data_IF_552295937438
#
_entry.id   IF_552295937438
#
_cell.length_a   1.000
_cell.length_b   1.000
_cell.length_c   1.000
_cell.angle_alpha   90.00
_cell.angle_beta   90.00
_cell.angle_gamma   90.00
#
_symmetry.space_group_name_H-M   'P 1'
#
loop_
_entity.id
_entity.type
_entity.pdbx_description
1 polymer ?
#
# COMPACT_ATOMS: atom_id res chain seq x y z
N UNK A 1 -11.10 -22.43 4.62
CA UNK A 1 -10.01 -21.32 4.87
C UNK A 1 -9.93 -20.74 3.75
N UNK A 2 -10.79 -19.38 3.24
CA UNK A 2 -10.58 -18.77 1.79
C UNK A 2 -9.33 -17.66 2.10
N UNK A 3 -8.17 -17.91 0.70
CA UNK A 3 -7.07 -17.37 0.44
C UNK A 3 -7.47 -16.09 0.52
N UNK A 4 -7.34 -15.15 0.98
CA UNK A 4 -7.31 -13.63 0.78
C UNK A 4 -6.68 -13.02 -0.16
N UNK A 5 -7.46 -12.21 -1.39
CA UNK A 5 -6.40 -12.48 -2.92
C UNK A 5 -5.56 -11.31 -2.05
N UNK A 6 -4.05 -11.85 -2.37
CA UNK A 6 -2.82 -11.01 -1.97
C UNK A 6 -2.26 -10.36 -3.61
N UNK A 7 -2.35 -8.97 -3.48
CA UNK A 7 -1.75 -8.46 -4.90
C UNK A 7 -0.44 -7.72 -4.22
N UNK A 8 0.64 -7.53 -5.30
CA UNK A 8 1.93 -7.00 -5.21
C UNK A 8 1.89 -5.65 -5.38
N UNK A 9 2.19 -4.47 -5.16
CA UNK A 9 1.50 -3.11 -5.41
C UNK A 9 3.45 -2.66 -5.47
N UNK A 10 3.26 -1.43 -5.99
CA UNK A 10 4.59 -0.90 -5.52
C UNK A 10 4.08 0.38 -4.73
N UNK A 11 5.06 1.55 -4.12
CA UNK A 11 3.81 2.50 -3.32
C UNK A 11 5.17 3.20 -2.56
N UNK A 12 5.49 4.95 -2.79
CA UNK A 12 5.91 5.51 -1.82
C UNK A 12 7.02 4.90 -0.87
N UNK A 13 8.11 4.73 -0.45
CA UNK A 13 8.85 4.25 0.79
C UNK A 13 8.99 5.63 1.27
N UNK A 14 8.07 6.31 2.15
CA UNK A 14 8.10 7.30 3.43
C UNK A 14 8.26 6.77 4.46
N UNK A 15 9.33 7.82 5.29
CA UNK A 15 9.88 7.49 6.16
C UNK A 15 9.30 7.93 7.43
N UNK A 16 8.80 8.08 8.60
CA UNK A 16 8.43 8.15 9.88
C UNK A 16 7.97 9.88 9.90
N UNK A 17 8.92 10.55 9.32
CA UNK A 17 8.92 12.16 9.43
C UNK A 17 8.13 12.53 7.73
N UNK A 18 7.89 11.39 6.90
CA UNK A 18 7.23 11.22 5.78
C UNK A 18 8.06 11.92 4.41
N UNK A 19 9.22 11.84 4.60
CA UNK A 19 10.08 11.89 3.63
C UNK A 19 10.36 10.70 2.67
N UNK A 20 10.62 11.40 1.23
CA UNK A 20 10.52 10.27 0.68
C UNK A 20 12.08 9.50 0.24
N UNK A 21 12.25 8.00 0.33
CA UNK A 21 12.84 7.01 0.26
C UNK A 21 12.84 6.21 -0.83
N UNK A 22 12.57 6.65 -2.24
CA UNK A 22 12.05 5.81 -3.45
C UNK A 22 10.86 5.26 -3.12
N UNK A 23 10.94 3.91 -4.06
CA UNK A 23 9.58 3.41 -3.85
C UNK A 23 10.08 1.93 -3.25
N UNK A 24 9.21 1.08 -2.77
CA UNK A 24 8.71 0.30 -2.45
C UNK A 24 8.12 -0.71 -3.00
N UNK A 25 8.15 -2.01 -3.55
CA UNK A 25 7.14 -3.32 -3.27
C UNK A 25 7.02 -3.80 -2.42
N UNK A 26 5.47 -4.46 -2.32
CA UNK A 26 5.39 -5.05 -0.95
C UNK A 26 4.11 -6.03 -1.32
N UNK A 27 3.74 -6.80 -0.51
CA UNK A 27 2.29 -7.70 -0.93
C UNK A 27 1.37 -7.19 0.25
N UNK A 28 -0.44 -7.26 -0.11
CA UNK A 28 -0.86 -6.68 0.49
C UNK A 28 -2.03 -7.39 0.61
N UNK A 29 -3.09 -7.89 1.30
CA UNK A 29 -4.05 -8.11 1.57
C UNK A 29 -4.79 -7.76 0.74
N UNK A 30 -5.54 -7.73 -0.30
CA UNK A 30 -6.52 -7.65 -1.35
C UNK A 30 -8.22 -6.61 -0.77
N UNK A 31 -7.82 -6.85 0.70
CA UNK A 31 -9.23 -6.58 1.68
C UNK A 31 -9.08 -4.95 2.02
N UNK A 32 -10.65 -4.46 2.54
CA UNK A 32 -10.41 -3.47 3.78
C UNK A 32 -10.69 -4.49 4.76
N UNK A 33 -9.13 -4.40 5.69
CA UNK A 33 -9.49 -4.90 7.35
C UNK A 33 -10.63 -4.38 8.06
N UNK A 34 -11.33 -3.29 7.76
CA UNK A 34 -12.94 -2.73 8.74
C UNK A 34 -13.61 -3.50 8.08
N UNK A 35 -13.92 -3.63 6.90
CA UNK A 35 -15.28 -3.80 6.16
C UNK A 35 -15.15 -4.94 5.75
N UNK A 36 -14.50 -5.66 5.21
CA UNK A 36 -13.92 -6.81 4.63
C UNK A 36 -14.15 -6.72 3.08
N UNK A 37 -14.48 -5.96 2.56
CA UNK A 37 -14.65 -4.86 1.19
C UNK A 37 -13.57 -5.37 0.63
N UNK A 38 -13.61 -6.10 -0.81
CA UNK A 38 -12.57 -5.91 -1.71
C UNK A 38 -12.08 -3.94 -2.12
N UNK A 39 -10.48 -4.19 -2.27
CA UNK A 39 -9.51 -2.84 -2.86
C UNK A 39 -10.10 -2.53 -4.32
N UNK A 40 -10.36 -1.58 -4.74
CA UNK A 40 -10.64 -1.48 -6.14
C UNK A 40 -9.52 -1.14 -6.93
N UNK A 41 -9.24 -1.72 -7.97
CA UNK A 41 -7.50 -2.27 -9.30
C UNK A 41 -6.81 -1.25 -8.93
N UNK A 42 -6.09 -1.59 -8.30
CA UNK A 42 -4.68 -0.70 -8.74
C UNK A 42 -3.91 -0.55 -9.71
N UNK A 43 -4.15 0.91 -9.97
CA UNK A 43 -4.00 1.77 -11.32
C UNK A 43 -2.03 2.31 -11.31
N UNK A 44 -1.48 1.95 -11.87
CA UNK A 44 0.39 2.60 -11.58
C UNK A 44 0.05 4.32 -12.45
N UNK A 45 0.50 5.33 -11.65
CA UNK A 45 0.54 6.43 -11.68
C UNK A 45 1.90 6.98 -11.38
N UNK A 46 2.31 7.98 -12.33
CA UNK A 46 3.54 8.46 -11.96
C UNK A 46 3.03 9.78 -10.79
N UNK A 47 4.23 9.98 -10.31
CA UNK A 47 4.34 11.45 -9.67
C UNK A 47 5.69 11.71 -9.56
N UNK A 48 5.79 13.09 -9.44
CA UNK A 48 6.90 13.97 -9.10
C UNK A 48 7.28 14.63 -7.85
N UNK A 49 8.51 14.03 -7.40
CA UNK A 49 8.82 14.49 -6.12
C UNK A 49 10.50 15.04 -6.18
N UNK A 50 11.06 16.73 -5.55
CA UNK A 50 12.23 16.80 -6.01
C UNK A 50 12.95 16.25 -7.38
N UNK A 51 12.16 16.87 -8.30
CA UNK A 51 12.41 16.59 -9.95
C UNK A 51 12.69 15.11 -10.25
N UNK A 52 12.26 14.16 -9.12
CA UNK A 52 12.51 12.65 -9.94
C UNK A 52 11.06 12.05 -10.11
N UNK A 53 10.99 11.18 -10.52
CA UNK A 53 9.44 10.88 -11.39
C UNK A 53 9.45 9.11 -10.64
N UNK A 54 8.52 9.02 -9.82
CA UNK A 54 8.47 7.65 -9.71
C UNK A 54 6.94 6.76 -9.86
N UNK A 55 6.75 5.60 -10.16
CA UNK A 55 5.78 4.83 -10.76
C UNK A 55 5.11 4.36 -9.82
N UNK A 56 4.39 4.54 -9.36
CA UNK A 56 3.55 4.08 -7.88
C UNK A 56 2.07 3.50 -8.28
N UNK A 57 1.59 2.40 -7.36
CA UNK A 57 0.10 2.11 -7.86
C UNK A 57 -0.77 2.45 -7.02
N UNK A 58 -2.07 3.61 -7.15
CA UNK A 58 -3.01 3.85 -6.65
C UNK A 58 -4.13 3.35 -6.97
N UNK A 59 -5.22 3.45 -5.72
CA UNK A 59 -6.36 2.42 -5.94
C UNK A 59 -7.00 3.47 -5.18
N UNK A 60 -8.97 3.12 -5.36
CA UNK A 60 -9.73 4.02 -4.73
C UNK A 60 -10.42 2.66 -3.90
N UNK A 61 -10.41 2.62 -2.40
CA UNK A 61 -11.23 1.94 -1.64
C UNK A 61 -12.82 2.65 -1.70
N UNK A 62 -13.50 1.82 -2.40
CA UNK A 62 -15.18 2.13 -2.08
C UNK A 62 -15.56 1.97 -0.83
N UNK A 63 -15.13 1.40 -0.18
CA UNK A 63 -15.49 1.85 1.17
C UNK A 63 -15.40 2.95 2.29
N UNK A 64 -14.44 4.15 1.70
CA UNK A 64 -14.15 5.49 1.86
C UNK A 64 -13.53 5.03 3.15
N UNK A 65 -13.20 4.15 4.01
CA UNK A 65 -11.67 3.72 4.43
C UNK A 65 -11.01 3.56 4.09
N UNK A 66 -9.88 4.91 4.95
CA UNK A 66 -8.26 4.75 4.47
C UNK A 66 -7.29 4.01 4.97
N UNK A 67 -7.13 2.98 4.13
CA UNK A 67 -5.74 2.20 4.51
C UNK A 67 -4.41 3.02 5.45
N UNK A 68 -4.63 2.73 6.79
CA UNK A 68 -3.46 2.71 7.11
C UNK A 68 -2.65 1.77 6.88
N UNK A 69 -1.20 1.88 5.82
CA UNK A 69 -0.71 0.90 5.82
C UNK A 69 -0.15 0.75 6.86
N UNK A 70 -0.38 -0.17 8.00
CA UNK A 70 0.11 -0.68 9.22
C UNK A 70 1.13 -1.41 9.39
N UNK A 71 2.55 -0.91 9.22
CA UNK A 71 3.69 -1.55 9.38
C UNK A 71 3.35 -2.81 10.17
N UNK A 72 3.65 -3.79 9.99
CA UNK A 72 3.08 -5.30 10.37
C UNK A 72 4.56 -5.81 10.63
N UNK A 73 5.06 -4.50 11.53
CA UNK A 73 5.79 -5.13 13.03
C UNK A 73 6.14 -6.70 13.51
N UNK A 74 6.33 -7.58 12.37
CA UNK A 74 6.39 -8.76 12.98
C UNK A 74 7.07 -8.94 14.28
N UNK A 75 6.95 -8.67 15.79
CA UNK A 75 8.10 -9.02 16.40
C UNK A 75 7.88 -10.70 16.53
N UNK A 76 9.29 -10.74 15.95
CA UNK A 76 9.06 -12.52 16.06
C UNK A 76 10.20 -12.33 17.14
N UNK A 77 9.34 -12.27 18.44
CA UNK A 77 9.80 -13.02 19.99
C UNK A 77 10.92 -13.87 20.10
N UNK A 78 11.79 -13.75 20.88
CA UNK A 78 12.05 -15.53 21.13
C UNK A 78 12.33 -14.85 22.45
#
# INVERSE_FOLDING_TARGET
MQQMPNKTIIVPNRDGQGWLHGVRTMNVDWRCHICGEETGNPKLQQFCEEGKWYSVHTWVKPCGHMAKYLRKATIMGN
#
